data_IF_569447416074
#
_entry.id   IF_569447416074
#
_cell.length_a   1.000
_cell.length_b   1.000
_cell.length_c   1.000
_cell.angle_alpha   90.00
_cell.angle_beta   90.00
_cell.angle_gamma   90.00
#
_symmetry.space_group_name_H-M   'P 1'
#
loop_
_entity.id
_entity.type
_entity.pdbx_description
1 polymer ?
#
# COMPACT_ATOMS: atom_id res chain seq x y z
N UNK A 1 -18.98 3.03 -24.83
CA UNK A 1 -17.99 1.72 -25.06
C UNK A 1 -18.82 0.94 -23.92
N UNK A 2 -19.54 0.04 -24.27
CA UNK A 2 -20.22 -1.22 -23.38
C UNK A 2 -19.01 -1.95 -23.21
N UNK A 3 -19.13 -2.63 -21.73
CA UNK A 3 -18.32 -4.05 -21.01
C UNK A 3 -17.99 -5.07 -22.28
N UNK A 4 -19.39 -5.27 -22.86
CA UNK A 4 -19.82 -6.51 -23.96
C UNK A 4 -18.90 -6.05 -25.00
N UNK A 5 -17.87 -4.65 -25.57
CA UNK A 5 -17.04 -4.83 -26.51
C UNK A 5 -15.79 -4.81 -26.47
N UNK A 6 -15.24 -5.04 -24.88
CA UNK A 6 -13.57 -5.11 -24.08
C UNK A 6 -13.48 -6.59 -24.85
N UNK A 7 -12.22 -7.03 -24.60
CA UNK A 7 -11.84 -8.08 -25.13
C UNK A 7 -11.24 -8.14 -23.68
N UNK A 8 -10.52 -9.86 -23.66
CA UNK A 8 -10.12 -10.29 -22.49
C UNK A 8 -8.24 -9.72 -22.00
N UNK A 9 -8.36 -9.01 -23.32
CA UNK A 9 -6.81 -8.08 -23.12
C UNK A 9 -7.35 -7.26 -21.90
N UNK A 10 -8.18 -6.17 -22.86
CA UNK A 10 -8.62 -5.14 -22.19
C UNK A 10 -9.10 -4.95 -20.79
N UNK A 11 -9.48 -6.20 -20.49
CA UNK A 11 -10.17 -6.29 -19.20
C UNK A 11 -9.01 -6.71 -18.23
N UNK A 12 -7.54 -7.42 -18.33
CA UNK A 12 -6.64 -7.57 -18.01
C UNK A 12 -5.89 -6.49 -17.51
N UNK A 13 -5.88 -5.65 -18.59
CA UNK A 13 -4.79 -4.15 -18.67
C UNK A 13 -5.45 -3.41 -17.54
N UNK A 14 -7.34 -3.40 -17.07
CA UNK A 14 -8.02 -2.35 -16.48
C UNK A 14 -7.83 -2.91 -15.47
N UNK A 15 -7.94 -4.18 -15.25
CA UNK A 15 -7.88 -4.62 -13.72
C UNK A 15 -6.36 -4.82 -13.18
N UNK A 16 -5.28 -4.98 -13.71
CA UNK A 16 -4.05 -4.48 -13.70
C UNK A 16 -3.43 -3.31 -12.93
N UNK A 17 -3.92 -2.29 -13.83
CA UNK A 17 -3.91 -0.73 -13.79
C UNK A 17 -4.58 -0.15 -12.26
N UNK A 18 -6.05 -1.26 -12.70
CA UNK A 18 -6.45 -0.68 -10.94
C UNK A 18 -5.64 -1.11 -9.98
N UNK A 19 -5.01 -2.28 -9.54
CA UNK A 19 -4.60 -2.75 -8.73
C UNK A 19 -2.95 -1.38 -8.29
N UNK A 20 -2.65 -1.42 -9.81
CA UNK A 20 -1.15 -0.97 -9.82
C UNK A 20 -1.28 0.83 -9.40
N UNK A 21 -2.82 1.44 -9.28
CA UNK A 21 -3.10 2.89 -9.05
C UNK A 21 -4.00 3.12 -8.12
N UNK A 22 -4.20 1.82 -7.42
CA UNK A 22 -5.23 1.76 -6.45
C UNK A 22 -4.80 3.16 -5.50
N UNK A 23 -5.38 4.40 -5.26
CA UNK A 23 -5.10 5.25 -4.22
C UNK A 23 -4.75 5.26 -3.27
N UNK A 24 -5.22 4.11 -2.24
CA UNK A 24 -5.34 3.90 -0.61
C UNK A 24 -3.96 3.44 -0.57
N UNK A 25 -3.50 2.45 -1.51
CA UNK A 25 -1.92 2.04 -1.30
C UNK A 25 -0.61 2.21 -2.11
N UNK A 26 -0.24 3.49 -1.24
CA UNK A 26 0.88 4.36 -1.72
C UNK A 26 2.24 3.80 -1.83
N UNK A 27 2.05 2.14 -1.56
CA UNK A 27 3.46 1.72 -1.59
C UNK A 27 3.20 0.10 -2.77
N UNK A 28 1.98 0.41 -3.12
CA UNK A 28 1.59 -1.27 -4.24
C UNK A 28 1.89 -2.56 -2.88
N UNK A 29 1.91 -2.23 -2.02
CA UNK A 29 1.78 -3.79 -0.80
C UNK A 29 0.45 -4.89 -1.01
N UNK A 30 0.64 -5.74 -1.33
CA UNK A 30 -0.13 -6.95 -0.63
C UNK A 30 -0.96 -6.49 0.38
N UNK A 31 -1.78 -6.70 1.18
CA UNK A 31 -2.25 -7.34 2.28
C UNK A 31 -1.25 -8.28 3.19
N UNK A 32 -1.02 -9.09 2.27
CA UNK A 32 0.07 -10.18 3.11
C UNK A 32 1.75 -9.74 3.21
N UNK A 33 2.03 -8.26 1.91
CA UNK A 33 3.17 -7.79 2.44
C UNK A 33 3.62 -7.03 4.11
N UNK A 34 2.07 -6.26 3.55
CA UNK A 34 1.98 -5.49 5.06
C UNK A 34 1.87 -6.55 5.84
N UNK A 35 1.45 -7.63 6.29
CA UNK A 35 1.56 -8.35 7.61
C UNK A 35 2.99 -8.80 8.01
N UNK A 36 3.53 -8.88 6.49
CA UNK A 36 4.83 -9.98 7.04
C UNK A 36 5.86 -8.32 7.62
N UNK A 37 5.47 -7.39 6.98
CA UNK A 37 6.87 -6.25 7.07
C UNK A 37 6.17 -5.64 8.56
N UNK A 38 5.09 -5.53 9.35
CA UNK A 38 4.57 -5.31 10.32
C UNK A 38 4.32 -6.18 11.26
N UNK A 39 4.63 -5.82 12.83
CA UNK A 39 4.34 -6.47 13.78
C UNK A 39 4.85 -8.00 14.11
N UNK A 40 6.14 -8.15 13.80
CA UNK A 40 6.74 -8.91 14.47
C UNK A 40 7.62 -8.78 15.42
N UNK A 41 7.13 -9.94 16.49
CA UNK A 41 7.78 -10.02 18.00
C UNK A 41 9.39 -10.18 18.02
N UNK A 42 10.02 -8.75 17.43
CA UNK A 42 11.30 -9.07 18.08
C UNK A 42 11.68 -8.15 19.19
N UNK A 43 12.78 -8.51 19.70
CA UNK A 43 13.01 -7.69 20.94
C UNK A 43 13.79 -6.30 20.39
N UNK A 44 12.97 -4.94 20.78
CA UNK A 44 13.55 -3.73 20.21
C UNK A 44 12.64 -3.50 19.04
N UNK A 45 11.52 -4.16 18.48
CA UNK A 45 11.01 -3.89 17.10
C UNK A 45 9.55 -3.08 17.31
N UNK A 46 8.75 -2.57 18.52
CA UNK A 46 7.98 -2.28 19.22
C UNK A 46 8.39 -0.55 19.53
N UNK A 47 9.66 -0.76 19.96
CA UNK A 47 9.89 0.98 19.87
C UNK A 47 10.85 1.52 18.83
N UNK A 48 11.01 0.36 18.16
CA UNK A 48 11.44 0.80 16.39
C UNK A 48 10.41 1.42 16.05
N UNK A 49 9.52 0.45 16.21
CA UNK A 49 8.12 1.02 15.23
C UNK A 49 7.32 2.24 15.82
N UNK A 50 7.51 2.51 16.92
CA UNK A 50 6.66 3.36 17.78
C UNK A 50 7.90 4.21 17.39
N UNK A 51 8.86 4.47 17.70
CA UNK A 51 9.47 5.70 17.30
C UNK A 51 9.76 6.74 15.45
N UNK A 52 9.45 5.68 14.71
CA UNK A 52 9.24 5.40 12.98
C UNK A 52 7.76 6.30 12.95
N UNK A 53 6.85 5.37 13.44
CA UNK A 53 5.45 5.92 13.71
C UNK A 53 5.54 7.85 14.12
N UNK A 54 6.13 7.71 15.25
CA UNK A 54 6.30 9.22 15.33
C UNK A 54 7.10 10.32 15.08
N UNK A 55 8.21 9.98 14.19
CA UNK A 55 9.22 11.13 13.26
C UNK A 55 8.28 10.98 12.07
N UNK A 56 7.41 9.71 11.63
CA UNK A 56 6.47 10.36 10.07
C UNK A 56 5.39 11.12 10.40
N UNK A 57 5.06 11.03 11.48
CA UNK A 57 3.65 11.92 12.36
C UNK A 57 4.38 13.38 12.25
N UNK A 58 5.67 13.68 12.92
CA UNK A 58 5.76 14.92 12.75
C UNK A 58 6.04 15.58 11.68
N UNK A 59 7.20 14.52 10.77
CA UNK A 59 7.53 15.17 9.24
C UNK A 59 6.26 15.48 8.55
N UNK A 60 5.17 14.38 8.46
CA UNK A 60 3.91 14.90 7.64
C UNK A 60 3.17 16.11 8.60
N UNK A 61 3.05 16.48 9.97
CA UNK A 61 2.93 17.65 10.30
C UNK A 61 3.32 19.14 9.39
N UNK A 62 4.61 18.72 9.54
CA UNK A 62 5.65 19.70 8.65
C UNK A 62 5.25 20.33 7.52
N UNK A 63 4.74 19.43 6.75
CA UNK A 63 4.83 19.31 5.03
C UNK A 63 2.84 20.19 4.91
N UNK A 64 2.46 20.28 5.87
CA UNK A 64 1.02 20.96 5.59
C UNK A 64 1.43 22.24 6.44
#
# INVERSE_FOLDING_TARGET
MSEDHMDDFDRYNFEHDKVMYSGHSGKQRSKKEAALNTNHHNPGGHERKLLTKLHNMECNKKKT
#
